data_IF_449403407232
#
_entry.id   IF_449403407232
#
_cell.length_a   1.000
_cell.length_b   1.000
_cell.length_c   1.000
_cell.angle_alpha   90.00
_cell.angle_beta   90.00
_cell.angle_gamma   90.00
#
_symmetry.space_group_name_H-M   'P 1'
#
loop_
_entity.id
_entity.type
_entity.pdbx_description
1 polymer ?
#
# COMPACT_ATOMS: atom_id res chain seq x y z
N UNK A 1 -11.78 46.95 58.91
CA UNK A 1 -12.66 46.02 58.82
C UNK A 1 -12.84 45.47 57.43
N UNK A 2 -13.14 44.04 57.33
CA UNK A 2 -13.70 43.24 55.99
C UNK A 2 -13.24 43.18 55.04
N UNK A 3 -13.13 42.33 54.01
CA UNK A 3 -12.74 41.78 52.74
C UNK A 3 -13.79 41.98 51.75
N UNK A 4 -13.46 42.27 50.29
CA UNK A 4 -14.44 41.40 49.76
C UNK A 4 -13.58 41.16 48.69
N UNK A 5 -13.31 39.53 48.17
CA UNK A 5 -12.32 39.14 47.16
C UNK A 5 -13.11 38.61 45.97
N UNK A 6 -13.06 39.16 44.92
CA UNK A 6 -13.34 38.57 43.33
C UNK A 6 -12.95 39.59 42.40
N UNK A 7 -11.75 39.23 41.73
CA UNK A 7 -11.67 39.27 40.15
C UNK A 7 -10.13 38.89 39.80
N UNK A 8 -9.84 37.47 39.54
CA UNK A 8 -8.66 37.46 39.02
C UNK A 8 -8.86 37.15 37.74
N UNK A 9 -8.66 37.72 36.52
CA UNK A 9 -8.53 37.41 35.57
C UNK A 9 -7.37 36.72 35.14
N UNK A 10 -7.61 34.90 34.43
CA UNK A 10 -7.00 34.31 33.60
C UNK A 10 -5.60 33.53 33.35
N UNK A 11 -5.56 32.93 33.86
CA UNK A 11 -4.40 32.18 33.23
C UNK A 11 -4.49 31.34 31.86
N UNK A 12 -3.43 31.67 30.66
CA UNK A 12 -3.87 31.59 29.46
C UNK A 12 -3.38 29.77 29.60
N UNK A 13 -4.17 29.10 29.03
CA UNK A 13 -4.36 27.66 28.99
C UNK A 13 -3.01 27.47 28.26
N UNK A 14 -2.53 25.90 28.84
CA UNK A 14 -1.18 25.95 28.67
C UNK A 14 -1.61 24.83 26.98
N UNK A 15 -0.90 25.43 25.76
CA UNK A 15 -1.70 25.24 24.63
C UNK A 15 -0.90 23.53 24.09
N UNK A 16 -2.07 22.88 24.00
CA UNK A 16 -1.97 21.56 23.63
C UNK A 16 -0.76 21.64 22.21
N UNK A 17 0.58 20.95 22.97
CA UNK A 17 1.15 19.91 22.00
C UNK A 17 0.81 19.53 20.96
N UNK A 18 1.32 20.65 19.67
CA UNK A 18 1.06 20.45 18.37
C UNK A 18 1.86 19.69 18.13
N UNK A 19 1.62 18.91 18.11
CA UNK A 19 3.15 17.18 17.15
C UNK A 19 3.73 18.15 15.96
N UNK A 20 4.68 18.73 15.58
CA UNK A 20 4.54 19.46 14.15
C UNK A 20 4.21 18.13 13.54
N UNK A 21 3.35 18.82 12.21
CA UNK A 21 3.01 18.15 11.55
C UNK A 21 3.98 17.48 10.19
N UNK A 22 4.30 15.81 10.26
CA UNK A 22 5.40 15.45 9.36
C UNK A 22 5.15 16.00 8.46
N UNK A 23 6.08 16.85 7.04
CA UNK A 23 5.37 17.38 6.20
C UNK A 23 5.28 16.17 4.74
N UNK A 24 3.52 16.82 4.81
CA UNK A 24 2.52 15.71 3.92
C UNK A 24 3.92 15.82 2.41
N UNK A 25 4.46 14.89 2.24
CA UNK A 25 4.97 14.32 0.87
C UNK A 25 4.06 14.06 0.29
N UNK A 26 3.67 14.51 -0.96
CA UNK A 26 2.82 14.51 -1.92
C UNK A 26 3.12 12.89 -3.14
N UNK A 27 3.83 12.22 -2.01
CA UNK A 27 4.33 11.08 -2.64
C UNK A 27 3.19 9.91 -2.20
N UNK A 28 2.74 8.58 -3.23
CA UNK A 28 2.19 7.45 -2.50
C UNK A 28 2.76 7.13 -1.49
N UNK A 29 1.77 6.35 0.05
CA UNK A 29 2.09 5.86 1.08
C UNK A 29 2.30 4.15 1.20
N UNK A 30 2.46 3.56 1.13
CA UNK A 30 2.88 2.29 1.29
C UNK A 30 2.98 1.87 2.92
N UNK A 31 2.19 0.48 2.85
CA UNK A 31 2.25 -0.45 4.24
C UNK A 31 2.93 -1.67 3.82
N UNK A 32 3.55 -2.03 4.50
CA UNK A 32 4.25 -3.50 4.03
C UNK A 32 4.31 -4.43 5.42
N UNK A 33 3.41 -5.51 5.35
CA UNK A 33 3.10 -6.73 6.18
C UNK A 33 4.27 -7.41 6.24
N UNK A 34 4.14 -8.55 7.29
CA UNK A 34 5.04 -8.72 7.52
C UNK A 34 5.74 -9.99 6.70
N UNK A 35 4.46 -10.84 5.66
CA UNK A 35 4.87 -11.66 5.11
C UNK A 35 5.85 -10.69 3.55
N UNK A 36 5.95 -9.38 3.57
CA UNK A 36 6.70 -8.90 2.75
C UNK A 36 8.52 -8.30 3.34
N UNK A 37 9.12 -8.89 2.51
CA UNK A 37 10.74 -9.45 2.91
C UNK A 37 11.38 -7.86 2.77
N UNK A 38 12.25 -7.87 4.31
CA UNK A 38 12.76 -6.79 4.47
C UNK A 38 14.01 -6.22 3.78
N UNK A 39 14.51 -7.32 2.63
CA UNK A 39 15.47 -6.73 1.66
C UNK A 39 14.85 -5.90 0.41
N UNK A 40 12.96 -5.59 0.18
CA UNK A 40 12.22 -5.14 -0.62
C UNK A 40 11.94 -4.00 -0.14
N UNK A 41 11.92 -3.75 1.22
CA UNK A 41 11.67 -2.34 1.98
C UNK A 41 12.57 -1.70 1.70
N UNK A 42 13.77 -1.85 2.42
CA UNK A 42 15.05 -1.31 1.76
C UNK A 42 15.07 -0.85 0.42
N UNK A 43 15.37 -2.08 -0.38
CA UNK A 43 15.15 -1.05 -1.54
C UNK A 43 13.77 -0.01 -1.79
N UNK A 44 12.75 -0.17 -1.72
CA UNK A 44 11.50 0.61 -1.65
C UNK A 44 12.58 1.92 -0.89
N UNK A 45 12.87 2.20 0.37
CA UNK A 45 13.47 3.37 0.51
C UNK A 45 14.68 4.13 -0.12
N UNK A 46 15.69 3.27 -0.19
CA UNK A 46 16.86 3.42 -1.26
C UNK A 46 16.31 4.32 -2.41
N UNK A 47 15.05 4.09 -3.30
CA UNK A 47 14.15 5.07 -4.48
C UNK A 47 13.57 6.12 -3.64
N UNK A 48 13.42 6.56 -2.29
CA UNK A 48 12.77 7.43 -1.98
C UNK A 48 11.65 7.27 -1.62
N UNK A 49 11.03 6.08 -1.79
CA UNK A 49 9.56 5.22 -1.05
C UNK A 49 8.96 5.64 -0.16
N UNK A 50 7.96 5.89 0.49
CA UNK A 50 7.49 6.00 1.84
C UNK A 50 6.60 4.86 2.52
N UNK A 51 7.25 4.04 3.29
CA UNK A 51 6.51 2.63 3.27
C UNK A 51 7.00 2.63 5.10
N UNK A 52 5.99 2.32 5.36
CA UNK A 52 5.42 2.02 6.98
C UNK A 52 5.34 0.12 7.00
N UNK A 53 6.37 -0.72 7.93
CA UNK A 53 5.94 -1.64 8.14
C UNK A 53 5.45 -2.14 9.32
N UNK A 54 4.70 -3.57 9.13
CA UNK A 54 4.24 -4.51 10.62
C UNK A 54 4.90 -4.16 11.92
N UNK A 55 6.31 -4.04 11.85
CA UNK A 55 6.86 -3.62 12.63
C UNK A 55 6.61 -2.34 13.47
N UNK A 56 6.82 -1.20 12.73
CA UNK A 56 6.27 0.26 13.15
C UNK A 56 5.20 0.50 13.64
N UNK A 57 4.12 -0.21 12.67
CA UNK A 57 2.65 -0.22 13.05
C UNK A 57 2.53 -1.22 13.98
N UNK A 58 3.25 -1.88 14.68
CA UNK A 58 3.04 -2.83 16.12
C UNK A 58 2.06 -4.26 15.77
N UNK A 59 2.15 -4.52 14.46
CA UNK A 59 1.04 -5.30 13.44
C UNK A 59 1.67 -6.53 13.31
N UNK A 60 2.92 -6.83 13.67
CA UNK A 60 3.68 -8.42 13.95
C UNK A 60 2.60 -9.92 14.30
N UNK A 61 2.43 -10.45 13.92
CA UNK A 61 2.16 -12.02 14.22
C UNK A 61 0.57 -11.52 14.27
N UNK A 62 -0.03 -10.33 13.45
CA UNK A 62 -1.48 -9.86 13.51
C UNK A 62 -2.14 -10.95 11.95
N UNK A 63 -3.46 -10.92 11.76
CA UNK A 63 -4.15 -11.45 10.63
C UNK A 63 -3.80 -10.80 9.48
N UNK A 64 -4.48 -11.38 8.63
CA UNK A 64 -4.13 -10.68 7.17
C UNK A 64 -5.34 -9.88 7.36
N UNK A 65 -6.68 -9.89 7.97
CA UNK A 65 -7.70 -8.85 8.16
C UNK A 65 -7.31 -7.44 8.75
N UNK A 66 -6.37 -7.71 9.81
CA UNK A 66 -6.13 -6.61 10.68
C UNK A 66 -4.80 -5.51 9.40
N UNK A 67 -3.92 -6.24 9.23
CA UNK A 67 -3.21 -5.41 7.75
C UNK A 67 -3.74 -4.87 6.83
N UNK A 68 -4.99 -5.19 6.11
CA UNK A 68 -6.12 -4.65 5.33
C UNK A 68 -6.39 -3.91 6.23
N UNK A 69 -7.21 -3.65 7.45
CA UNK A 69 -7.70 -2.91 7.57
C UNK A 69 -6.88 -1.32 8.05
N UNK A 70 -5.51 -1.84 8.61
CA UNK A 70 -4.91 -1.05 9.17
C UNK A 70 -4.15 0.13 7.83
N UNK A 71 -4.11 -0.32 6.54
CA UNK A 71 -3.91 0.43 5.46
C UNK A 71 -5.13 0.89 4.50
N UNK A 72 -6.20 -0.07 5.30
CA UNK A 72 -6.92 0.64 4.68
C UNK A 72 -7.47 2.53 5.02
N UNK A 73 -7.30 2.35 6.81
CA UNK A 73 -7.75 3.63 7.47
C UNK A 73 -6.71 4.27 7.88
N UNK A 74 -5.47 4.19 7.39
CA UNK A 74 -4.15 4.83 6.76
C UNK A 74 -4.42 5.63 5.51
N UNK A 75 -5.18 5.09 4.33
CA UNK A 75 -5.56 5.52 2.87
C UNK A 75 -3.78 4.72 2.59
N UNK A 76 -3.18 3.97 3.13
CA UNK A 76 -1.62 2.91 2.71
C UNK A 76 -2.15 1.94 1.71
N UNK A 77 -1.38 1.79 0.48
CA UNK A 77 -1.43 1.15 -0.38
C UNK A 77 -0.29 -0.65 0.27
N UNK A 78 -1.29 -1.76 0.30
CA UNK A 78 -0.43 -2.62 1.35
C UNK A 78 0.76 -3.05 0.08
N UNK A 79 1.87 -3.37 0.22
CA UNK A 79 2.61 -4.67 -0.05
C UNK A 79 2.62 -5.51 0.83
N UNK A 80 2.94 -6.77 0.44
CA UNK A 80 3.15 -8.12 0.53
C UNK A 80 3.40 -9.12 -0.04
N UNK A 81 4.02 -10.58 0.24
CA UNK A 81 3.91 -11.93 -0.49
C UNK A 81 2.76 -12.94 -0.52
N UNK A 82 2.00 -12.51 0.87
CA UNK A 82 0.86 -13.17 0.93
C UNK A 82 -0.39 -13.23 0.23
N UNK A 83 -0.52 -14.62 -1.14
CA UNK A 83 -1.68 -14.75 -2.17
C UNK A 83 -3.05 -14.72 -1.74
N UNK A 84 -3.50 -14.61 -0.05
CA UNK A 84 -4.10 -15.19 0.28
C UNK A 84 -5.07 -13.53 -0.06
N UNK A 85 -4.08 -12.65 -0.02
CA UNK A 85 -5.08 -11.14 -0.08
C UNK A 85 -5.86 -10.91 -1.49
N UNK A 86 -5.38 -12.18 -2.89
CA UNK A 86 -5.98 -11.84 -3.92
C UNK A 86 -7.47 -12.58 -4.07
N UNK A 87 -7.73 -13.77 -2.93
CA UNK A 87 -8.93 -13.72 -2.62
C UNK A 87 -10.18 -12.56 -1.90
N UNK A 88 -11.21 -12.38 -3.29
CA UNK A 88 -12.05 -11.60 -3.48
C UNK A 88 -13.07 -11.59 -2.30
N UNK A 89 -13.45 -12.86 -2.20
CA UNK A 89 -13.93 -13.03 -0.96
C UNK A 89 -13.93 -12.75 0.62
N UNK A 90 -12.88 -12.84 0.84
CA UNK A 90 -11.85 -12.21 2.23
C UNK A 90 -11.85 -10.73 1.90
N UNK A 91 -10.73 -10.09 1.08
CA UNK A 91 -10.44 -8.53 0.66
C UNK A 91 -11.34 -8.12 -0.78
N UNK A 92 -12.50 -8.05 -0.77
CA UNK A 92 -13.35 -7.16 -1.97
C UNK A 92 -12.67 -6.21 -2.14
N UNK A 93 -12.67 -5.61 -3.53
CA UNK A 93 -12.08 -4.79 -4.00
C UNK A 93 -12.67 -3.22 -3.09
N UNK A 94 -14.24 -3.15 -3.19
CA UNK A 94 -14.86 -2.21 -2.77
C UNK A 94 -14.52 -1.50 -1.31
N UNK A 95 -13.92 -2.65 -0.51
CA UNK A 95 -13.82 -2.27 1.18
C UNK A 95 -12.28 -2.82 1.76
N UNK A 96 -11.31 -2.74 0.30
CA UNK A 96 -9.78 -3.10 0.68
C UNK A 96 -8.96 -2.20 0.12
N UNK A 97 -8.01 -1.92 0.90
CA UNK A 97 -6.86 -0.81 0.14
C UNK A 97 -6.77 -1.26 -1.18
N UNK A 98 -5.83 -0.30 -1.77
CA UNK A 98 -5.26 -0.87 -2.87
C UNK A 98 -4.06 -2.18 -2.37
N UNK A 99 -3.96 -2.98 -3.22
CA UNK A 99 -3.24 -3.91 -2.45
C UNK A 99 -2.49 -4.53 -3.59
N UNK A 100 -0.89 -5.21 -3.31
CA UNK A 100 0.49 -5.32 -4.35
C UNK A 100 0.64 -6.50 -3.70
N UNK A 101 0.56 -7.92 -3.98
CA UNK A 101 1.08 -9.30 -3.70
C UNK A 101 2.08 -9.57 -5.22
N UNK A 102 3.05 -9.98 -4.36
CA UNK A 102 4.30 -9.97 -5.11
C UNK A 102 4.85 -11.54 -4.94
N UNK A 103 5.43 -11.95 -6.22
CA UNK A 103 5.79 -13.09 -5.99
C UNK A 103 7.63 -12.74 -6.67
N UNK A 104 8.49 -12.73 -5.63
CA UNK A 104 9.87 -12.50 -5.79
C UNK A 104 10.80 -13.89 -6.39
N UNK A 105 10.23 -14.81 -6.94
CA UNK A 105 11.11 -15.99 -7.66
C UNK A 105 11.57 -16.83 -6.07
N UNK A 106 12.93 -16.63 -6.31
CA UNK A 106 13.80 -16.87 -5.35
C UNK A 106 14.31 -16.24 -3.64
N UNK A 107 13.75 -15.00 -3.74
CA UNK A 107 14.20 -13.98 -3.04
C UNK A 107 15.23 -13.31 -3.14
N UNK A 108 16.06 -13.28 -4.60
CA UNK A 108 17.12 -12.87 -4.35
C UNK A 108 17.27 -11.23 -4.45
N UNK A 109 18.06 -10.52 -4.56
CA UNK A 109 18.54 -9.18 -5.07
C UNK A 109 17.77 -8.66 -6.63
N UNK A 110 18.46 -9.84 -7.41
CA UNK A 110 17.94 -9.65 -8.79
C UNK A 110 16.38 -9.95 -9.27
N UNK A 111 15.50 -10.57 -8.19
CA UNK A 111 14.27 -10.84 -8.51
C UNK A 111 13.16 -10.12 -8.34
N UNK A 112 14.15 -9.55 -6.83
CA UNK A 112 13.12 -8.39 -6.43
C UNK A 112 12.83 -6.98 -6.92
N UNK A 113 14.45 -6.66 -7.50
CA UNK A 113 14.74 -5.44 -8.69
C UNK A 113 13.79 -5.88 -9.48
N UNK A 114 13.96 -7.10 -10.27
CA UNK A 114 12.88 -7.51 -11.35
C UNK A 114 11.52 -6.86 -11.16
N UNK A 115 10.46 -7.69 -10.45
CA UNK A 115 9.50 -7.42 -9.75
C UNK A 115 9.02 -5.59 -9.76
N UNK A 116 9.98 -4.90 -8.61
CA UNK A 116 10.06 -3.41 -9.16
C UNK A 116 10.20 -3.02 -10.35
N UNK A 117 11.09 -2.76 -11.40
CA UNK A 117 11.05 -2.14 -12.18
C UNK A 117 9.92 -1.99 -13.25
N UNK A 118 9.32 -3.25 -12.92
CA UNK A 118 7.86 -3.50 -13.32
C UNK A 118 6.78 -2.50 -13.11
N UNK A 119 6.58 -2.47 -11.46
CA UNK A 119 5.94 -1.51 -11.12
C UNK A 119 6.58 0.33 -10.90
N UNK A 120 7.30 0.49 -11.11
CA UNK A 120 8.26 1.32 -11.23
C UNK A 120 6.89 2.89 -11.90
N UNK A 121 6.23 2.55 -13.10
CA UNK A 121 5.25 3.71 -13.21
C UNK A 121 4.20 3.63 -12.90
N UNK A 122 3.99 2.44 -11.79
CA UNK A 122 3.18 2.56 -10.95
C UNK A 122 2.88 2.91 -9.39
N UNK A 123 4.14 2.85 -9.17
CA UNK A 123 4.73 3.62 -7.55
C UNK A 123 4.68 4.63 -8.07
N UNK A 124 5.52 5.24 -9.20
CA UNK A 124 5.44 6.83 -9.68
C UNK A 124 4.42 7.56 -9.78
N UNK A 125 3.12 7.37 -9.85
CA UNK A 125 1.98 7.95 -10.11
C UNK A 125 0.92 7.90 -8.95
N UNK A 126 0.86 9.07 -8.33
CA UNK A 126 0.40 9.60 -7.60
C UNK A 126 -1.17 9.26 -7.20
N UNK A 127 -1.83 9.12 -8.52
CA UNK A 127 -3.01 8.56 -8.47
C UNK A 127 -3.46 7.17 -7.78
N UNK A 128 -2.82 5.99 -7.46
CA UNK A 128 -2.61 5.12 -7.45
C UNK A 128 -2.97 4.87 -5.83
N UNK A 129 -2.75 6.02 -4.70
CA UNK A 129 -3.01 5.85 -3.61
C UNK A 129 -4.17 6.09 -3.62
N UNK A 130 -5.47 6.12 -4.52
CA UNK A 130 -6.48 6.54 -4.41
C UNK A 130 -7.61 5.39 -5.19
N UNK A 131 -7.02 4.50 -5.78
CA UNK A 131 -7.51 3.68 -6.64
C UNK A 131 -7.41 2.28 -5.89
N UNK A 132 -8.74 2.01 -5.63
CA UNK A 132 -9.23 0.77 -5.10
C UNK A 132 -8.85 -0.20 -6.09
N UNK A 133 -7.46 -1.02 -5.93
CA UNK A 133 -7.25 -2.26 -7.25
C UNK A 133 -6.34 -3.48 -6.46
N UNK A 134 -6.43 -4.37 -6.98
CA UNK A 134 -5.58 -5.41 -6.63
C UNK A 134 -4.12 -5.85 -7.98
N UNK A 135 -3.06 -6.24 -7.03
CA UNK A 135 -2.01 -6.33 -8.28
C UNK A 135 -1.25 -7.33 -8.26
N UNK A 136 -1.45 -8.40 -9.16
CA UNK A 136 -0.69 -9.25 -8.77
C UNK A 136 0.48 -9.66 -9.57
N UNK A 137 1.88 -9.45 -9.23
CA UNK A 137 3.08 -8.51 -9.55
C UNK A 137 4.19 -10.06 -9.61
N UNK A 138 4.73 -10.74 -10.13
CA UNK A 138 5.44 -11.61 -10.59
C UNK A 138 6.70 -11.31 -12.41
N UNK A 139 7.65 -11.20 -11.38
CA UNK A 139 9.20 -11.08 -11.97
C UNK A 139 8.88 -9.81 -12.84
N UNK A 140 8.97 -10.17 -14.62
CA UNK A 140 9.07 -9.05 -15.69
C UNK A 140 7.36 -8.64 -15.52
N UNK A 141 6.23 -9.07 -15.23
CA UNK A 141 4.92 -9.36 -15.50
C UNK A 141 3.81 -8.67 -14.09
N UNK A 142 2.83 -8.07 -14.49
CA UNK A 142 1.86 -8.04 -13.29
C UNK A 142 0.53 -7.84 -13.67
N UNK A 143 -0.57 -8.55 -12.98
CA UNK A 143 -1.91 -8.04 -13.12
C UNK A 143 -2.87 -7.38 -12.91
N UNK A 144 -3.23 -6.30 -12.74
CA UNK A 144 -4.08 -5.72 -12.38
C UNK A 144 -5.44 -5.91 -12.54
N UNK A 145 -5.99 -6.15 -11.16
CA UNK A 145 -7.65 -6.06 -10.93
C UNK A 145 -8.28 -4.88 -10.70
N UNK A 146 -9.47 -3.80 -11.43
CA UNK A 146 -10.22 -3.06 -11.26
C UNK A 146 -11.86 -3.69 -11.17
N UNK A 147 -12.22 -3.17 -9.96
CA UNK A 147 -14.02 -3.00 -9.81
C UNK A 147 -14.17 -1.50 -9.98
N UNK A 148 -14.99 -1.21 -10.97
CA UNK A 148 -15.56 -0.24 -11.53
C UNK A 148 -16.87 0.09 -10.54
N UNK A 149 -17.18 1.30 -10.56
CA UNK A 149 -18.61 1.55 -9.39
C UNK A 149 -19.73 1.16 -10.10
N UNK A 150 -20.25 0.72 -11.47
CA UNK A 150 -21.14 -0.10 -12.02
C UNK A 150 -20.91 -1.86 -11.65
N UNK A 151 -20.17 -2.29 -10.71
CA UNK A 151 -20.17 -3.66 -10.43
C UNK A 151 -18.87 -4.27 -11.09
N UNK A 152 -18.95 -3.80 -12.71
CA UNK A 152 -18.05 -3.93 -13.99
C UNK A 152 -16.76 -4.59 -13.43
N UNK A 153 -15.74 -5.64 -13.54
CA UNK A 153 -14.46 -5.75 -13.71
C UNK A 153 -13.41 -5.88 -14.71
N UNK A 154 -12.73 -5.32 -14.53
CA UNK A 154 -11.59 -4.92 -15.52
C UNK A 154 -10.32 -6.13 -15.29
N UNK A 155 -9.78 -6.69 -15.69
CA UNK A 155 -8.59 -7.30 -15.79
C UNK A 155 -7.72 -6.85 -16.49
N UNK A 156 -6.35 -6.34 -16.28
CA UNK A 156 -5.21 -6.06 -17.16
C UNK A 156 -3.76 -6.55 -17.45
N UNK A 157 -2.99 -7.25 -17.79
CA UNK A 157 -2.01 -7.33 -17.52
C UNK A 157 -1.14 -7.02 -18.58
N UNK A 158 0.14 -6.59 -17.92
CA UNK A 158 1.56 -5.89 -18.18
C UNK A 158 2.83 -6.84 -17.79
N UNK A 159 3.68 -6.19 -18.61
CA UNK A 159 4.87 -7.05 -18.93
C UNK A 159 5.98 -5.70 -18.75
N UNK A 160 6.87 -5.57 -18.46
CA UNK A 160 8.34 -4.99 -19.55
C UNK A 160 8.97 -6.22 -20.22
N UNK A 161 8.57 -5.92 -21.86
CA UNK A 161 9.25 -6.58 -22.47
C UNK A 161 10.26 -5.99 -23.44
N UNK A 162 11.40 -5.86 -23.51
CA UNK A 162 12.85 -5.34 -24.06
C UNK A 162 13.06 -3.89 -23.40
N UNK A 163 12.40 -4.01 -22.62
CA UNK A 163 12.67 -2.04 -21.55
C UNK A 163 11.04 -1.62 -21.94
N UNK A 164 10.15 -2.12 -22.86
CA UNK A 164 8.82 -1.44 -22.95
C UNK A 164 7.95 -2.25 -22.09
N UNK A 165 6.52 -1.55 -21.50
CA UNK A 165 5.47 -1.47 -20.91
C UNK A 165 4.89 -1.72 -22.14
N UNK A 166 4.36 -3.10 -21.99
CA UNK A 166 3.18 -3.95 -23.17
C UNK A 166 1.94 -4.43 -22.36
N UNK A 167 1.07 -3.91 -22.59
CA UNK A 167 -0.23 -4.94 -22.31
C UNK A 167 -0.49 -6.05 -22.97
N UNK A 168 -0.63 -7.01 -22.35
CA UNK A 168 -1.25 -8.53 -23.18
C UNK A 168 -2.92 -8.66 -22.59
N UNK A 169 -3.28 -9.82 -23.63
CA UNK A 169 -4.32 -10.36 -23.17
C UNK A 169 -4.13 -11.92 -23.08
N UNK A 170 -4.08 -12.53 -21.91
CA UNK A 170 -3.71 -13.96 -21.89
C UNK A 170 -4.75 -14.57 -22.70
N UNK A 171 -4.40 -15.58 -23.28
CA UNK A 171 -5.65 -16.42 -23.98
C UNK A 171 -6.31 -17.05 -22.98
N UNK A 172 -7.70 -17.00 -23.27
CA UNK A 172 -8.85 -17.25 -22.55
C UNK A 172 -8.32 -18.57 -22.58
N UNK A 173 -7.93 -19.49 -21.73
CA UNK A 173 -7.95 -20.78 -22.00
C UNK A 173 -9.56 -21.25 -22.18
N UNK A 174 -9.84 -21.75 -23.35
CA UNK A 174 -11.18 -22.56 -23.48
C UNK A 174 -11.33 -23.91 -22.19
N UNK A 175 -12.44 -23.24 -21.20
CA UNK A 175 -12.24 -24.50 -20.31
C UNK A 175 -12.96 -25.00 -20.58
N UNK A 176 -12.38 -26.64 -20.64
CA UNK A 176 -12.79 -28.16 -21.32
C UNK A 176 -13.41 -28.61 -20.06
#
# INVERSE_FOLDING_TARGET
MWRNPEELPSVPAIGTHEDPARPVRDGARFYADEAFPLPAVELLHSVGACVETAAEARLLGRDAEAHAAHALARNLALFTCDRRFLDESRFPLQRSPAIFVFEFGDGSPRDIRRAFRCLAPVIASAQFGARRCKVDAHGDAWIEHFRHGDGSHTRTCRRLWRGRLQQWVEPTALAG
#
